data_IF_033691471809
#
_entry.id   IF_033691471809
#
_cell.length_a   1.000
_cell.length_b   1.000
_cell.length_c   1.000
_cell.angle_alpha   90.00
_cell.angle_beta   90.00
_cell.angle_gamma   90.00
#
_symmetry.space_group_name_H-M   'P 1'
#
loop_
_entity.id
_entity.type
_entity.pdbx_description
1 polymer ?
#
# COMPACT_ATOMS: atom_id res chain seq x y z
N UNK A 1 38.83 -56.89 5.13
CA UNK A 1 37.85 -57.39 3.98
C UNK A 1 37.05 -56.58 4.09
N UNK A 2 36.65 -55.07 3.42
CA UNK A 2 36.32 -54.52 2.13
C UNK A 2 36.27 -53.38 2.39
N UNK A 3 36.97 -52.83 1.63
CA UNK A 3 37.07 -51.83 0.91
C UNK A 3 35.09 -51.18 0.30
N UNK A 4 35.01 -50.37 0.31
CA UNK A 4 34.23 -49.35 -0.60
C UNK A 4 33.86 -48.09 -0.35
N UNK A 5 35.09 -47.51 -1.08
CA UNK A 5 35.25 -45.91 -1.32
C UNK A 5 33.37 -45.84 -2.11
N UNK A 6 32.48 -44.87 -1.86
CA UNK A 6 31.90 -43.88 -2.28
C UNK A 6 32.32 -43.01 -2.84
N UNK A 7 32.02 -42.64 -4.50
CA UNK A 7 32.96 -41.75 -5.52
C UNK A 7 31.59 -40.60 -5.13
N UNK A 8 32.25 -39.35 -4.74
CA UNK A 8 31.44 -38.32 -5.14
C UNK A 8 31.18 -37.63 -5.97
N UNK A 9 30.18 -37.81 -6.71
CA UNK A 9 30.06 -36.96 -8.25
C UNK A 9 29.75 -35.84 -7.94
N UNK A 10 30.00 -34.69 -7.78
CA UNK A 10 29.84 -33.38 -7.95
C UNK A 10 29.27 -32.47 -9.40
N UNK A 11 28.26 -32.66 -9.45
CA UNK A 11 27.57 -32.19 -10.54
C UNK A 11 27.52 -30.46 -10.60
N UNK A 12 28.37 -30.50 -11.33
CA UNK A 12 28.64 -28.99 -11.27
C UNK A 12 27.71 -28.19 -12.27
N UNK A 13 27.08 -27.78 -11.99
CA UNK A 13 26.15 -27.02 -13.13
C UNK A 13 26.70 -25.76 -13.56
N UNK A 14 26.89 -25.13 -14.69
CA UNK A 14 27.59 -24.29 -15.35
C UNK A 14 26.76 -23.03 -15.57
N UNK A 15 27.11 -21.92 -14.11
CA UNK A 15 26.36 -20.66 -14.39
C UNK A 15 26.63 -20.39 -15.97
N UNK A 16 25.93 -20.19 -16.90
CA UNK A 16 25.89 -19.40 -18.03
C UNK A 16 25.40 -17.75 -17.41
N UNK A 17 26.77 -17.10 -16.90
CA UNK A 17 26.88 -15.59 -17.56
C UNK A 17 26.10 -15.38 -18.70
N UNK A 18 24.84 -14.96 -18.66
CA UNK A 18 24.55 -13.62 -19.45
C UNK A 18 25.11 -12.46 -19.42
N UNK A 19 26.36 -11.69 -20.56
CA UNK A 19 26.72 -10.94 -20.15
C UNK A 19 25.82 -9.68 -20.94
N UNK A 20 25.22 -8.70 -20.34
CA UNK A 20 24.14 -7.33 -20.34
C UNK A 20 24.81 -6.67 -21.58
N UNK A 21 25.55 -7.08 -22.63
CA UNK A 21 26.18 -6.61 -23.27
C UNK A 21 25.21 -7.00 -24.84
N UNK A 22 24.56 -8.43 -24.61
CA UNK A 22 23.77 -9.29 -25.87
C UNK A 22 22.75 -8.50 -25.48
N UNK A 23 22.26 -8.41 -24.60
CA UNK A 23 20.58 -7.87 -23.93
C UNK A 23 20.66 -6.45 -25.04
N UNK A 24 21.60 -5.26 -25.28
CA UNK A 24 21.76 -4.20 -25.81
C UNK A 24 21.76 -4.24 -27.12
N UNK A 25 22.39 -5.56 -27.74
CA UNK A 25 22.59 -6.01 -29.03
C UNK A 25 20.96 -6.31 -30.17
N UNK A 26 20.40 -6.86 -29.10
CA UNK A 26 18.85 -7.58 -29.91
C UNK A 26 17.55 -5.78 -30.12
N UNK A 27 18.07 -5.30 -29.51
CA UNK A 27 17.24 -4.36 -29.02
C UNK A 27 17.03 -3.26 -30.19
N UNK A 28 18.41 -2.96 -31.16
CA UNK A 28 18.86 -2.39 -32.09
C UNK A 28 18.83 -2.60 -33.38
N UNK A 29 17.92 -3.62 -33.25
CA UNK A 29 17.52 -4.36 -35.12
C UNK A 29 16.35 -4.75 -35.58
N UNK A 30 15.26 -3.75 -34.84
CA UNK A 30 13.93 -3.79 -34.94
C UNK A 30 13.23 -2.05 -35.28
N UNK A 31 14.33 -1.51 -36.20
CA UNK A 31 13.38 -0.11 -36.58
C UNK A 31 13.45 -0.24 -38.01
N UNK A 32 12.56 -0.88 -38.88
CA UNK A 32 12.63 -0.24 -39.90
C UNK A 32 10.99 -1.29 -40.80
N UNK A 33 10.22 -1.35 -40.25
CA UNK A 33 8.73 -1.77 -41.00
C UNK A 33 7.92 -0.83 -40.51
N UNK A 34 7.27 0.02 -41.48
CA UNK A 34 6.02 0.81 -41.22
C UNK A 34 4.82 0.02 -41.61
N UNK A 35 4.51 -0.42 -39.91
CA UNK A 35 3.35 -1.14 -39.79
C UNK A 35 2.45 -0.69 -38.25
N UNK A 36 1.77 0.22 -38.71
CA UNK A 36 0.21 0.31 -37.74
C UNK A 36 0.83 -0.76 -36.51
N UNK A 37 1.60 -0.27 -35.74
CA UNK A 37 1.95 -0.88 -34.26
C UNK A 37 0.35 -0.10 -33.56
N UNK A 38 -0.55 -0.45 -33.21
CA UNK A 38 -1.11 -0.07 -32.55
C UNK A 38 -0.58 -0.13 -31.52
N UNK A 39 -0.16 0.63 -30.34
CA UNK A 39 0.26 0.38 -28.95
C UNK A 39 -1.04 -0.01 -27.83
N UNK A 40 -0.51 -1.31 -27.72
CA UNK A 40 -1.54 -1.69 -26.62
C UNK A 40 -1.61 -0.23 -25.44
N UNK A 41 -2.24 0.32 -24.89
CA UNK A 41 -1.79 1.12 -23.99
C UNK A 41 -1.71 0.70 -22.57
N UNK A 42 -0.24 0.22 -22.63
CA UNK A 42 -0.39 -0.18 -21.04
C UNK A 42 -0.84 0.22 -20.06
N UNK A 43 -1.96 -0.20 -19.48
CA UNK A 43 -2.63 0.07 -18.32
C UNK A 43 -2.02 0.21 -17.23
N UNK A 44 -1.53 2.07 -17.02
CA UNK A 44 -1.18 2.91 -16.41
C UNK A 44 -2.77 3.47 -15.71
N UNK A 45 -3.30 2.12 -15.08
CA UNK A 45 -3.93 2.85 -13.92
C UNK A 45 -4.08 4.49 -13.43
N UNK A 46 -4.51 5.09 -14.42
CA UNK A 46 -4.21 6.51 -13.54
C UNK A 46 -4.85 6.64 -12.26
N UNK A 47 -4.47 6.69 -11.06
CA UNK A 47 -5.38 6.83 -9.67
C UNK A 47 -6.16 8.05 -10.24
N UNK A 48 -7.18 7.38 -9.72
CA UNK A 48 -8.42 8.34 -9.93
C UNK A 48 -7.75 9.51 -9.46
N UNK A 49 -8.25 11.03 -9.86
CA UNK A 49 -8.04 12.44 -9.61
C UNK A 49 -9.00 12.31 -8.13
N UNK A 50 -8.59 13.05 -6.92
CA UNK A 50 -9.00 13.13 -5.80
C UNK A 50 -10.66 13.72 -6.12
N UNK A 51 -10.94 13.97 -7.26
CA UNK A 51 -12.63 15.30 -7.42
C UNK A 51 -13.26 14.10 -7.87
N UNK A 52 -12.72 12.65 -7.98
CA UNK A 52 -13.66 11.93 -8.73
C UNK A 52 -14.19 10.42 -7.14
N UNK A 53 -14.32 11.31 -5.91
CA UNK A 53 -13.72 10.30 -4.83
C UNK A 53 -15.00 11.45 -3.84
N UNK A 54 -16.11 9.94 -3.79
CA UNK A 54 -17.52 10.61 -3.00
C UNK A 54 -17.56 11.48 -1.81
N UNK A 55 -17.75 12.85 -1.84
CA UNK A 55 -17.98 13.43 -0.87
C UNK A 55 -18.37 12.92 0.15
N UNK A 56 -18.88 11.71 0.21
CA UNK A 56 -19.64 11.48 1.78
C UNK A 56 -18.52 10.56 1.92
N UNK A 57 -17.97 9.94 1.62
CA UNK A 57 -16.75 9.11 1.58
C UNK A 57 -15.16 10.04 2.54
N UNK A 58 -15.39 10.81 2.00
CA UNK A 58 -14.17 11.90 2.77
C UNK A 58 -14.57 12.58 3.85
N UNK A 59 -15.61 12.41 3.74
CA UNK A 59 -16.96 12.93 5.16
C UNK A 59 -16.84 11.97 6.27
N UNK A 60 -16.98 10.81 5.89
CA UNK A 60 -16.92 9.56 6.53
C UNK A 60 -15.42 9.41 7.28
N UNK A 61 -14.59 9.50 6.43
CA UNK A 61 -13.40 9.19 6.66
C UNK A 61 -12.76 9.92 8.09
N UNK A 62 -13.09 11.42 7.14
CA UNK A 62 -12.39 12.37 8.40
C UNK A 62 -12.91 12.73 9.80
N UNK A 63 -14.92 12.01 9.97
CA UNK A 63 -15.47 11.70 11.14
C UNK A 63 -14.53 10.78 11.95
N UNK A 64 -14.65 9.04 10.92
CA UNK A 64 -13.71 7.93 11.33
C UNK A 64 -12.58 8.10 12.12
N UNK A 65 -11.55 9.05 11.53
CA UNK A 65 -9.80 9.04 12.23
C UNK A 65 -10.09 10.38 13.27
N UNK A 66 -11.13 10.89 13.56
CA UNK A 66 -11.10 12.41 13.79
C UNK A 66 -10.16 13.42 13.28
N UNK A 67 -9.86 13.25 11.60
CA UNK A 67 -8.95 13.82 11.00
C UNK A 67 -9.63 14.62 10.25
N UNK A 68 -9.23 16.07 10.12
CA UNK A 68 -9.75 16.92 9.26
C UNK A 68 -8.38 17.15 8.01
N UNK A 69 -7.56 17.12 8.38
CA UNK A 69 -6.28 17.17 7.32
C UNK A 69 -5.31 16.41 6.48
N UNK A 70 -6.58 15.10 6.00
CA UNK A 70 -6.25 13.95 5.88
C UNK A 70 -5.61 14.01 4.13
N UNK A 71 -4.27 13.43 3.65
CA UNK A 71 -4.14 13.97 2.08
C UNK A 71 -5.30 13.30 1.41
N UNK A 72 -5.85 14.25 0.27
CA UNK A 72 -6.52 14.13 -0.68
C UNK A 72 -6.43 12.63 -1.39
N UNK A 73 -4.97 12.28 -1.74
CA UNK A 73 -4.28 11.62 -2.71
C UNK A 73 -4.32 9.92 -1.72
N UNK A 74 -4.12 10.09 -0.94
CA UNK A 74 -3.96 9.05 0.55
C UNK A 74 -5.85 8.67 0.46
N UNK A 75 -6.60 9.44 1.08
CA UNK A 75 -8.35 9.34 0.53
C UNK A 75 -8.60 8.75 -0.81
N UNK A 76 -7.76 8.91 -2.16
CA UNK A 76 -8.08 8.47 -3.52
C UNK A 76 -7.95 7.57 -3.32
N UNK A 77 -6.75 7.00 -2.95
CA UNK A 77 -6.43 5.50 -3.00
C UNK A 77 -6.61 4.24 -1.96
N UNK A 78 -7.45 4.99 -0.56
CA UNK A 78 -7.78 3.91 0.56
C UNK A 78 -9.51 3.60 -0.17
N UNK A 79 -9.89 4.70 -0.54
CA UNK A 79 -11.44 4.68 -1.52
C UNK A 79 -11.35 3.69 -2.62
N UNK A 80 -10.34 3.28 -3.90
CA UNK A 80 -10.19 2.61 -4.99
C UNK A 80 -9.40 1.32 -4.44
N UNK A 81 -8.88 1.29 -3.11
CA UNK A 81 -8.64 0.01 -2.49
C UNK A 81 -9.32 -0.70 -1.96
N UNK A 82 -10.51 -0.09 -0.87
CA UNK A 82 -11.57 -0.43 -0.36
C UNK A 82 -12.73 -1.01 -1.39
N UNK A 83 -13.09 -0.35 -2.18
CA UNK A 83 -13.69 -0.83 -3.46
C UNK A 83 -13.24 -1.75 -4.23
N UNK A 84 -12.26 -1.86 -4.23
CA UNK A 84 -11.88 -2.80 -5.26
C UNK A 84 -12.03 -4.41 -4.67
N UNK A 85 -11.93 -4.28 -3.44
CA UNK A 85 -11.74 -5.75 -2.45
C UNK A 85 -12.96 -5.76 -1.80
N UNK A 86 -13.69 -4.99 -1.83
CA UNK A 86 -15.49 -5.14 -1.76
C UNK A 86 -16.23 -4.17 -2.66
N UNK A 87 -16.83 -4.82 -3.48
CA UNK A 87 -17.75 -3.92 -4.29
C UNK A 87 -18.78 -2.93 -3.90
N UNK A 88 -19.41 -4.03 -2.84
CA UNK A 88 -20.85 -3.49 -2.07
C UNK A 88 -20.01 -2.37 -1.33
N UNK A 89 -18.79 -2.13 -0.84
CA UNK A 89 -18.47 -1.09 0.08
C UNK A 89 -18.61 0.69 -0.09
N UNK A 90 -18.72 0.82 -1.22
CA UNK A 90 -19.08 2.32 -1.91
C UNK A 90 -20.59 2.54 -0.93
N UNK A 91 -21.63 1.51 -1.56
CA UNK A 91 -23.43 1.57 -0.86
C UNK A 91 -23.00 1.55 0.62
N UNK A 92 -22.52 0.65 1.36
CA UNK A 92 -22.84 0.83 2.56
C UNK A 92 -22.03 1.58 3.50
N UNK A 93 -20.70 2.52 2.91
CA UNK A 93 -20.15 3.25 3.37
C UNK A 93 -21.18 4.59 3.34
N UNK A 94 -22.07 4.89 2.60
CA UNK A 94 -22.84 5.86 2.11
C UNK A 94 -23.72 6.07 3.13
N UNK A 95 -24.65 4.48 3.29
CA UNK A 95 -25.35 4.10 4.21
C UNK A 95 -25.19 5.02 5.75
N UNK A 96 -23.83 4.10 5.85
CA UNK A 96 -23.45 4.52 7.58
C UNK A 96 -22.68 5.78 7.67
N UNK A 97 -22.92 6.67 6.59
CA UNK A 97 -22.28 7.79 6.64
C UNK A 97 -24.05 8.57 7.07
N UNK A 98 -24.61 8.43 6.34
CA UNK A 98 -25.89 8.88 6.24
C UNK A 98 -26.84 8.07 7.96
N UNK A 99 -26.44 7.38 8.04
CA UNK A 99 -26.75 6.58 9.59
C UNK A 99 -26.36 7.56 10.81
N UNK A 100 -25.18 8.16 10.55
CA UNK A 100 -24.10 9.02 11.46
C UNK A 100 -25.13 10.09 11.54
N UNK A 101 -25.09 10.86 10.37
CA UNK A 101 -25.72 12.03 9.91
C UNK A 101 -27.34 11.92 10.29
N UNK A 102 -28.20 11.22 10.45
CA UNK A 102 -29.60 11.21 11.03
C UNK A 102 -29.53 10.73 12.85
N UNK A 103 -28.41 10.39 13.05
CA UNK A 103 -28.19 10.27 14.43
C UNK A 103 -27.73 11.17 15.14
N UNK A 104 -26.90 12.09 14.18
CA UNK A 104 -26.36 12.95 14.62
C UNK A 104 -25.49 12.88 15.88
N UNK A 105 -23.98 12.12 15.94
CA UNK A 105 -23.04 11.70 16.56
C UNK A 105 -22.27 12.89 16.18
N UNK A 106 -21.56 13.24 17.29
CA UNK A 106 -20.67 14.22 17.11
C UNK A 106 -19.26 13.87 16.67
N UNK A 107 -19.28 12.83 17.32
CA UNK A 107 -17.50 12.04 17.47
C UNK A 107 -17.35 10.23 16.91
N UNK A 108 -16.34 9.76 16.88
CA UNK A 108 -16.23 8.36 16.98
C UNK A 108 -16.13 8.14 18.17
N UNK A 109 -16.18 8.49 19.09
CA UNK A 109 -16.78 7.70 20.72
C UNK A 109 -18.07 7.54 20.78
N UNK A 110 -18.83 8.75 20.13
CA UNK A 110 -20.60 8.78 20.15
C UNK A 110 -20.84 7.47 19.29
N UNK A 111 -20.30 7.20 18.14
CA UNK A 111 -20.31 6.37 17.26
C UNK A 111 -20.17 4.97 17.98
N UNK A 112 -18.90 4.51 18.74
CA UNK A 112 -18.39 3.77 19.54
C UNK A 112 -19.48 2.73 20.55
N UNK A 113 -19.98 3.69 21.06
CA UNK A 113 -21.19 3.62 21.94
C UNK A 113 -22.39 4.01 21.55
N UNK A 114 -22.48 3.75 19.72
CA UNK A 114 -24.18 3.65 19.29
C UNK A 114 -24.83 2.73 18.74
N UNK A 115 -26.39 2.42 18.66
CA UNK A 115 -26.57 0.88 18.37
C UNK A 115 -26.13 0.68 16.81
N UNK A 116 -25.28 2.00 15.59
CA UNK A 116 -24.84 1.59 14.46
C UNK A 116 -23.53 0.61 14.81
N UNK A 117 -22.91 0.65 15.91
CA UNK A 117 -21.59 0.18 15.96
C UNK A 117 -21.94 -0.92 16.33
N UNK A 118 -22.85 -1.53 16.55
CA UNK A 118 -23.58 -2.92 17.30
C UNK A 118 -23.65 -3.70 16.20
N UNK A 119 -24.12 -2.93 15.23
CA UNK A 119 -24.34 -3.92 13.75
C UNK A 119 -22.98 -3.90 12.93
N UNK A 120 -22.71 -5.67 12.93
CA UNK A 120 -21.08 -5.89 12.11
C UNK A 120 -21.39 -5.60 10.97
N UNK A 121 -22.24 -5.53 10.07
CA UNK A 121 -21.84 -4.90 9.00
C UNK A 121 -21.47 -3.20 8.51
N UNK A 122 -22.25 -2.36 9.72
CA UNK A 122 -21.67 -1.01 9.60
C UNK A 122 -20.67 -0.80 10.53
N UNK A 123 -19.95 -1.78 11.51
CA UNK A 123 -18.53 -1.34 12.48
C UNK A 123 -17.74 -2.38 11.37
N UNK A 124 -18.00 -3.46 10.28
CA UNK A 124 -16.61 -3.85 9.34
C UNK A 124 -16.43 -2.70 8.47
N UNK A 125 -17.80 -1.70 8.08
CA UNK A 125 -17.35 -0.64 7.02
C UNK A 125 -16.25 0.19 7.97
N UNK A 126 -16.90 0.38 9.39
CA UNK A 126 -15.96 2.07 10.07
C UNK A 126 -14.44 1.09 10.34
N UNK A 127 -14.38 -0.27 10.75
CA UNK A 127 -12.82 -0.90 11.08
C UNK A 127 -12.16 -0.74 9.83
N UNK A 128 -12.60 -0.98 8.58
CA UNK A 128 -11.97 -1.24 7.07
C UNK A 128 -11.38 0.13 6.93
N UNK A 129 -12.08 1.56 7.04
CA UNK A 129 -11.54 2.87 7.28
C UNK A 129 -10.44 2.90 7.57
N UNK A 130 -10.78 2.83 9.12
CA UNK A 130 -10.14 3.26 9.87
C UNK A 130 -8.46 2.38 10.23
N UNK A 131 -8.77 0.75 9.69
CA UNK A 131 -7.65 0.56 9.52
C UNK A 131 -6.61 0.68 8.16
N UNK A 132 -7.47 1.54 7.25
CA UNK A 132 -6.99 1.77 5.41
C UNK A 132 -5.88 2.89 5.88
N UNK A 133 -6.30 4.23 6.92
CA UNK A 133 -5.64 5.22 6.92
C UNK A 133 -4.70 4.99 8.38
N UNK A 134 -4.77 4.58 9.44
CA UNK A 134 -4.24 4.04 10.67
C UNK A 134 -2.83 3.31 10.03
N UNK A 135 -2.90 1.77 9.36
CA UNK A 135 -2.20 0.95 8.78
C UNK A 135 -1.27 1.68 7.01
N UNK A 136 -2.39 2.12 6.89
CA UNK A 136 -1.37 2.91 5.30
C UNK A 136 -2.16 1.20 4.24
N UNK A 137 -2.69 0.07 4.68
CA UNK A 137 -3.01 -0.32 3.69
C UNK A 137 -4.47 -1.20 3.77
N UNK A 138 -4.51 -1.29 2.40
CA UNK A 138 -5.77 -2.30 2.54
C UNK A 138 -5.93 -4.08 2.25
N UNK A 139 -6.72 -4.63 2.66
CA UNK A 139 -6.36 -6.28 2.54
C UNK A 139 -5.45 -6.58 3.59
N UNK A 140 -5.07 -8.48 2.98
CA UNK A 140 -4.01 -8.93 4.37
C UNK A 140 -2.81 -9.80 3.25
N UNK A 141 -1.69 -9.98 3.76
CA UNK A 141 -0.91 -10.72 2.93
C UNK A 141 -0.70 -10.43 1.96
N UNK A 142 -0.52 -11.66 0.73
CA UNK A 142 -0.28 -11.05 -0.87
C UNK A 142 -0.98 -10.15 -1.50
N UNK A 143 -2.28 -9.83 -0.88
CA UNK A 143 -3.28 -8.91 -1.60
C UNK A 143 -3.29 -7.76 -1.10
N UNK A 144 -2.62 -7.57 0.09
CA UNK A 144 -2.56 -6.12 1.09
C UNK A 144 -1.79 -4.97 -0.41
N UNK A 145 -2.96 -4.15 -0.29
CA UNK A 145 -2.58 -3.32 -0.99
C UNK A 145 -2.29 -1.61 -0.35
N UNK A 146 -0.50 -1.19 -0.72
CA UNK A 146 -0.19 -0.05 0.36
C UNK A 146 -0.93 0.87 -0.62
N UNK A 147 -1.79 1.90 0.27
CA UNK A 147 -1.98 3.46 -0.11
C UNK A 147 -0.87 4.32 0.67
N UNK A 148 -1.12 4.46 2.00
CA UNK A 148 0.60 5.36 2.39
C UNK A 148 1.28 4.45 3.12
N UNK A 149 2.36 5.04 3.08
CA UNK A 149 3.94 4.13 4.22
C UNK A 149 4.14 5.58 4.86
N UNK A 150 4.83 6.34 5.07
CA UNK A 150 5.08 7.59 5.75
C UNK A 150 3.82 8.31 6.60
N UNK A 151 3.21 8.43 6.13
CA UNK A 151 1.69 9.21 6.28
C UNK A 151 0.59 8.30 6.77
N UNK A 152 1.08 7.07 7.03
CA UNK A 152 0.31 6.51 8.18
C UNK A 152 -0.35 6.37 9.67
N UNK A 153 -1.37 6.99 9.56
CA UNK A 153 -1.60 7.82 10.98
C UNK A 153 -0.78 7.20 11.93
N UNK A 154 -0.74 5.72 11.85
CA UNK A 154 0.04 5.47 13.33
C UNK A 154 1.23 5.61 13.50
N UNK A 155 1.82 6.34 13.03
CA UNK A 155 3.24 7.10 13.01
C UNK A 155 3.12 8.31 13.39
N UNK A 156 2.07 9.21 13.75
CA UNK A 156 1.46 10.75 14.12
C UNK A 156 2.07 10.73 15.47
N UNK A 157 1.85 10.15 16.15
CA UNK A 157 2.06 9.76 18.00
C UNK A 157 3.51 9.97 18.44
N UNK A 158 4.20 9.49 17.36
CA UNK A 158 5.52 9.46 17.70
C UNK A 158 6.87 9.99 16.88
N UNK A 159 5.92 10.59 15.56
CA UNK A 159 6.61 11.89 14.32
C UNK A 159 7.84 12.57 15.14
N UNK A 160 8.34 12.80 16.15
CA UNK A 160 8.94 13.65 16.69
C UNK A 160 9.94 13.11 17.72
N UNK A 161 9.40 11.75 18.04
CA UNK A 161 10.54 11.28 18.71
C UNK A 161 11.28 9.98 17.87
N UNK A 162 10.56 9.55 17.03
CA UNK A 162 10.91 8.08 16.49
C UNK A 162 10.92 8.27 14.79
N UNK A 163 12.13 8.45 13.91
CA UNK A 163 12.26 8.78 12.64
C UNK A 163 11.63 7.57 12.07
N UNK A 164 10.51 7.43 10.89
CA UNK A 164 9.81 6.54 10.62
C UNK A 164 10.95 5.81 9.42
N UNK A 165 10.78 4.08 9.77
CA UNK A 165 11.48 3.31 9.41
C UNK A 165 11.85 3.75 7.46
N UNK A 166 12.27 4.40 7.59
CA UNK A 166 12.51 4.97 5.99
C UNK A 166 14.15 3.75 5.81
N UNK A 167 14.31 2.80 4.81
CA UNK A 167 15.37 2.07 4.51
C UNK A 167 16.75 3.05 4.06
N UNK A 168 16.45 4.15 3.49
CA UNK A 168 17.42 5.01 3.03
C UNK A 168 17.49 6.46 3.30
N UNK A 169 17.57 6.55 4.59
CA UNK A 169 17.72 8.47 4.80
C UNK A 169 18.97 8.62 4.84
N UNK A 170 19.96 7.73 4.49
CA UNK A 170 21.31 7.85 3.69
C UNK A 170 21.42 7.61 2.44
N UNK A 171 22.22 8.53 1.83
CA UNK A 171 22.60 8.68 0.37
C UNK A 171 23.59 7.31 0.03
N UNK A 172 23.90 6.75 -0.93
CA UNK A 172 24.53 5.50 -1.21
C UNK A 172 25.62 5.71 -0.57
N UNK A 173 25.80 4.27 -0.02
CA UNK A 173 27.02 4.23 1.11
C UNK A 173 26.80 4.63 2.61
N UNK A 174 25.41 4.99 3.15
CA UNK A 174 25.43 5.36 4.08
C UNK A 174 25.87 4.03 5.14
N UNK A 175 25.20 2.67 4.87
CA UNK A 175 25.11 1.45 5.60
C UNK A 175 26.55 1.16 5.52
N UNK A 176 27.83 1.74 4.64
CA UNK A 176 29.00 0.66 4.49
C UNK A 176 30.13 1.76 5.40
N UNK A 177 29.76 2.67 6.34
CA UNK A 177 30.39 4.18 7.10
C UNK A 177 29.84 3.39 8.72
N UNK A 178 31.32 2.97 8.98
CA UNK A 178 31.81 2.43 10.12
C UNK A 178 31.28 3.23 10.57
N UNK A 179 30.12 2.95 12.05
CA UNK A 179 29.88 3.84 13.05
C UNK A 179 31.05 4.06 14.77
N UNK A 180 32.11 5.09 14.52
CA UNK A 180 32.47 4.55 15.40
C UNK A 180 31.86 4.77 16.76
N UNK A 181 32.02 3.50 17.32
CA UNK A 181 31.99 3.53 18.77
C UNK A 181 32.96 4.56 19.64
N UNK A 182 32.35 5.65 20.18
CA UNK A 182 33.54 5.92 21.36
C UNK A 182 34.20 4.98 21.90
N UNK A 183 35.43 4.93 22.12
CA UNK A 183 35.84 4.32 23.03
C UNK A 183 36.01 5.46 24.46
N UNK A 184 35.02 4.86 25.45
CA UNK A 184 35.17 5.14 26.66
C UNK A 184 36.60 4.33 27.31
#
# INVERSE_FOLDING_TARGET
MSDRSIVDAEESMPFTHHSRRRFLALSAAAASAAGLVTAAPGIVRAVAPASQVDPTFVQLARFLTGRNDLDARIIARAYEALVTTDPSFAARSTTLARAIEDARLADVNALAISPLYADPGDRAVAIAIVSAFYLGQVGEGSKARFIAFEKALMFEPTADMVPIPTYSRGGPGYWGKVTQVPND
#
